data_IF_091589324556
#
_entry.id   IF_091589324556
#
_cell.length_a   1.000
_cell.length_b   1.000
_cell.length_c   1.000
_cell.angle_alpha   90.00
_cell.angle_beta   90.00
_cell.angle_gamma   90.00
#
_symmetry.space_group_name_H-M   'P 1'
#
loop_
_entity.id
_entity.type
_entity.pdbx_description
1 polymer ?
#
# COMPACT_ATOMS: atom_id res chain seq x y z
N UNK A 1 22.52 62.84 40.57
CA UNK A 1 23.26 61.80 39.29
C UNK A 1 23.22 60.75 40.33
N UNK A 2 21.54 60.01 40.10
CA UNK A 2 21.82 58.48 40.45
C UNK A 2 20.64 57.79 39.31
N UNK A 3 21.08 56.85 38.77
CA UNK A 3 20.52 56.17 37.45
C UNK A 3 19.78 54.81 37.83
N UNK A 4 18.50 55.23 37.46
CA UNK A 4 17.96 53.95 37.19
C UNK A 4 18.11 52.98 36.31
N UNK A 5 18.96 51.49 36.41
CA UNK A 5 18.75 50.19 36.15
C UNK A 5 17.52 49.91 35.46
N UNK A 6 17.18 49.70 34.33
CA UNK A 6 16.41 48.94 33.69
C UNK A 6 16.79 47.89 33.49
N UNK A 7 16.21 47.25 34.11
CA UNK A 7 16.39 45.15 33.80
C UNK A 7 15.36 44.58 32.58
N UNK A 8 15.87 44.70 31.35
CA UNK A 8 15.44 44.21 30.02
C UNK A 8 15.20 42.68 30.41
N UNK A 9 14.11 41.74 30.86
CA UNK A 9 13.94 40.63 30.37
C UNK A 9 13.38 40.35 28.78
N UNK A 10 14.57 39.48 28.11
CA UNK A 10 14.35 38.76 27.18
C UNK A 10 13.75 37.59 27.11
N UNK A 11 12.65 37.20 26.86
CA UNK A 11 11.53 36.21 26.76
C UNK A 11 11.96 35.60 25.55
N UNK A 12 12.60 34.53 25.47
CA UNK A 12 13.21 33.43 24.60
C UNK A 12 11.76 32.54 23.95
N UNK A 13 11.28 33.32 23.16
CA UNK A 13 10.18 32.17 22.53
C UNK A 13 10.90 30.93 21.69
N UNK A 14 10.82 30.04 22.63
CA UNK A 14 11.33 28.85 21.98
C UNK A 14 10.15 28.07 21.05
N UNK A 15 10.23 28.08 19.67
CA UNK A 15 9.14 27.31 18.84
C UNK A 15 9.45 26.14 18.90
N UNK A 16 8.06 25.36 19.09
CA UNK A 16 8.39 24.09 19.02
C UNK A 16 8.97 23.94 17.45
N UNK A 17 9.86 22.84 17.76
CA UNK A 17 10.12 21.89 16.54
C UNK A 17 9.52 21.01 16.42
N UNK A 18 8.41 21.22 15.44
CA UNK A 18 7.50 20.32 14.83
C UNK A 18 8.32 19.21 13.85
N UNK A 19 9.05 17.93 14.75
CA UNK A 19 9.20 17.41 13.94
C UNK A 19 8.44 16.27 13.16
N UNK A 20 8.79 16.58 11.73
CA UNK A 20 7.84 16.27 10.93
C UNK A 20 7.87 15.01 11.15
N UNK A 21 6.63 13.85 10.91
CA UNK A 21 5.78 13.11 11.70
C UNK A 21 6.33 11.87 10.03
N UNK A 22 6.90 11.75 9.55
CA UNK A 22 7.35 11.49 7.54
C UNK A 22 6.10 9.92 8.12
N UNK A 23 5.38 10.14 7.14
CA UNK A 23 4.11 9.61 7.10
C UNK A 23 4.05 7.77 6.09
N UNK A 24 3.47 6.99 6.01
CA UNK A 24 3.50 5.92 5.06
C UNK A 24 2.54 6.39 3.95
N UNK A 25 3.78 6.87 2.59
CA UNK A 25 3.57 6.75 1.62
C UNK A 25 3.41 5.29 0.66
N UNK A 26 1.91 5.49 0.31
CA UNK A 26 1.13 3.76 -0.32
C UNK A 26 0.88 4.61 -1.81
N UNK A 27 1.37 3.89 -3.25
CA UNK A 27 1.01 3.51 -4.36
C UNK A 27 0.69 2.36 -5.06
N UNK A 28 -0.32 2.72 -5.73
CA UNK A 28 -1.04 1.78 -6.70
C UNK A 28 -0.55 1.87 -7.97
N UNK A 29 -0.20 0.96 -9.26
CA UNK A 29 -0.75 0.91 -10.61
C UNK A 29 -0.78 -0.06 -11.10
N UNK A 30 -1.88 -0.29 -12.13
CA UNK A 30 -2.79 -1.59 -12.92
C UNK A 30 -2.22 -0.59 -14.25
N UNK A 31 -1.87 -2.98 -14.63
CA UNK A 31 -1.25 -2.92 -15.58
C UNK A 31 -1.69 -4.03 -16.51
N UNK A 32 -1.80 -4.23 -17.60
CA UNK A 32 -3.02 -5.71 -18.72
C UNK A 32 -1.72 -6.37 -19.21
N UNK A 33 -1.78 -8.07 -18.84
CA UNK A 33 -1.00 -8.99 -19.51
C UNK A 33 -1.49 -8.58 -20.66
N UNK A 34 -0.88 -9.15 -21.79
CA UNK A 34 -1.01 -9.04 -22.96
C UNK A 34 -0.85 -10.51 -23.36
N UNK A 35 -1.05 -11.37 -23.93
CA UNK A 35 -0.14 -12.32 -24.98
C UNK A 35 -0.45 -12.40 -26.12
N UNK A 36 0.48 -12.27 -27.04
CA UNK A 36 0.91 -12.33 -28.76
C UNK A 36 1.67 -13.84 -28.79
N UNK A 37 2.42 -13.10 -30.40
CA UNK A 37 3.13 -14.48 -30.60
C UNK A 37 4.73 -14.13 -30.89
N UNK A 38 4.92 -12.96 -29.91
CA UNK A 38 5.90 -12.69 -29.37
C UNK A 38 6.36 -13.45 -28.02
N UNK A 39 5.55 -12.83 -27.35
CA UNK A 39 5.52 -14.04 -25.58
C UNK A 39 4.54 -12.87 -25.13
N UNK A 40 4.59 -12.50 -23.94
CA UNK A 40 3.86 -11.80 -22.70
C UNK A 40 4.56 -10.47 -22.68
N UNK A 41 3.85 -9.30 -22.71
CA UNK A 41 4.25 -8.16 -22.62
C UNK A 41 3.06 -7.55 -21.57
N UNK A 42 3.36 -6.80 -20.37
CA UNK A 42 2.94 -5.92 -19.45
C UNK A 42 2.68 -4.31 -20.04
N UNK A 43 1.73 -4.04 -19.90
CA UNK A 43 1.14 -2.58 -20.29
C UNK A 43 0.83 -1.63 -19.64
N UNK A 44 0.81 -0.76 -19.13
CA UNK A 44 -0.22 0.75 -18.27
C UNK A 44 -1.88 0.01 -19.03
N UNK A 45 -2.60 0.25 -17.88
CA UNK A 45 -4.01 0.28 -18.05
C UNK A 45 -4.92 1.05 -17.95
N UNK A 46 -4.91 1.76 -19.54
CA UNK A 46 -5.96 2.64 -19.80
C UNK A 46 -7.44 2.67 -19.63
N UNK A 47 -7.64 0.95 -20.05
CA UNK A 47 -9.46 0.63 -19.50
C UNK A 47 -8.81 -0.93 -19.40
N UNK A 48 -10.40 -1.23 -18.64
CA UNK A 48 -10.21 -2.66 -18.40
C UNK A 48 -11.55 -3.62 -18.93
N UNK A 49 -11.20 -4.48 -19.17
CA UNK A 49 -12.05 -5.13 -20.11
C UNK A 49 -12.80 -6.56 -19.59
N UNK A 50 -13.72 -7.06 -19.59
CA UNK A 50 -14.31 -8.48 -19.17
C UNK A 50 -13.01 -9.77 -19.99
N UNK A 51 -12.33 -10.07 -19.16
CA UNK A 51 -11.27 -11.37 -19.51
C UNK A 51 -9.79 -10.87 -19.76
N UNK A 52 -9.47 -9.74 -19.16
CA UNK A 52 -8.28 -9.11 -18.92
C UNK A 52 -7.75 -9.74 -18.12
N UNK A 53 -6.40 -10.25 -18.17
CA UNK A 53 -5.64 -10.43 -16.96
C UNK A 53 -4.78 -9.18 -16.33
N UNK A 54 -4.81 -8.92 -15.53
CA UNK A 54 -4.21 -7.65 -14.86
C UNK A 54 -3.08 -8.10 -13.66
N UNK A 55 -1.90 -7.21 -13.84
CA UNK A 55 -0.97 -7.00 -12.56
C UNK A 55 -1.60 -5.91 -11.79
N UNK A 56 -1.74 -5.45 -10.59
CA UNK A 56 -1.29 -4.73 -9.55
C UNK A 56 -0.20 -4.41 -9.15
N UNK A 57 0.39 -3.19 -8.97
CA UNK A 57 1.60 -3.49 -7.96
C UNK A 57 1.46 -2.08 -7.11
N UNK A 58 1.29 -2.33 -6.21
CA UNK A 58 1.34 -1.60 -4.81
C UNK A 58 2.84 -1.35 -4.42
N UNK A 59 3.40 -0.05 -4.03
CA UNK A 59 4.60 0.20 -3.76
C UNK A 59 3.93 1.05 -2.33
N UNK A 60 5.05 1.26 -1.67
CA UNK A 60 5.24 1.95 -0.21
C UNK A 60 6.48 2.94 -0.07
N UNK A 61 6.75 3.26 0.91
CA UNK A 61 7.32 3.99 1.99
C UNK A 61 6.93 4.35 3.48
N UNK A 62 7.52 3.48 4.19
CA UNK A 62 6.84 3.16 5.74
C UNK A 62 8.71 3.93 6.90
N UNK A 63 7.99 4.86 7.14
CA UNK A 63 9.35 5.24 8.40
C UNK A 63 9.84 4.32 9.17
N UNK A 64 10.89 4.61 9.71
CA UNK A 64 11.55 3.91 10.57
C UNK A 64 11.15 2.98 12.03
N UNK A 65 9.53 3.45 12.00
CA UNK A 65 9.09 2.93 13.21
C UNK A 65 7.53 2.33 12.45
N UNK A 66 8.18 1.26 11.90
CA UNK A 66 7.35 0.22 11.06
C UNK A 66 6.18 -0.57 11.81
N UNK A 67 4.75 -0.16 11.97
CA UNK A 67 3.89 -1.05 12.46
C UNK A 67 2.64 -0.75 12.18
N UNK A 68 2.61 -0.46 10.61
CA UNK A 68 1.74 0.13 9.85
C UNK A 68 0.93 -1.52 9.34
N UNK A 69 -0.19 -1.73 9.27
CA UNK A 69 -0.78 -2.79 8.18
C UNK A 69 -1.85 -1.76 7.01
N UNK A 70 -1.28 -2.47 5.73
CA UNK A 70 -1.78 -1.92 4.59
C UNK A 70 -2.98 -2.54 3.94
N UNK A 71 -4.18 -2.59 3.95
CA UNK A 71 -5.00 -2.82 2.97
C UNK A 71 -5.51 -1.98 1.82
N UNK A 72 -5.65 -3.49 1.13
CA UNK A 72 -6.27 -3.01 0.02
C UNK A 72 -7.24 -3.85 -0.29
N UNK A 73 -8.51 -2.77 -0.80
CA UNK A 73 -10.06 -3.65 -1.19
C UNK A 73 -9.59 -4.04 -2.88
N UNK A 74 -10.22 -5.43 -2.91
CA UNK A 74 -10.71 -5.95 -3.87
C UNK A 74 -11.68 -5.51 -4.94
N UNK A 75 -11.36 -4.82 -6.14
CA UNK A 75 -12.71 -4.09 -7.26
C UNK A 75 -13.45 -5.49 -7.33
N UNK A 76 -14.86 -5.71 -7.30
CA UNK A 76 -15.80 -7.04 -7.16
C UNK A 76 -15.84 -7.49 -8.69
N UNK A 77 -15.21 -6.42 -10.10
CA UNK A 77 -15.30 -7.44 -11.24
C UNK A 77 -13.45 -7.98 -11.29
N UNK A 78 -13.11 -8.06 -9.99
CA UNK A 78 -11.32 -8.77 -10.26
C UNK A 78 -11.86 -10.26 -9.73
N UNK A 79 -10.82 -11.36 -10.10
CA UNK A 79 -10.79 -12.45 -9.41
C UNK A 79 -9.33 -12.86 -8.92
N UNK A 80 -9.25 -12.78 -8.15
CA UNK A 80 -7.41 -13.00 -7.96
C UNK A 80 -7.23 -14.25 -8.31
N UNK A 81 -5.66 -14.67 -9.12
CA UNK A 81 -5.41 -15.63 -9.63
C UNK A 81 -3.92 -16.10 -8.65
N UNK A 82 -2.77 -14.85 -8.37
CA UNK A 82 -1.86 -15.09 -7.40
C UNK A 82 -1.50 -13.63 -6.55
N UNK A 83 -0.40 -13.99 -5.45
CA UNK A 83 -0.10 -12.91 -5.08
C UNK A 83 1.48 -12.83 -5.08
N UNK A 84 1.97 -11.64 -4.43
CA UNK A 84 3.81 -12.03 -4.51
C UNK A 84 4.17 -11.54 -3.74
N UNK A 85 3.57 -11.99 -2.45
CA UNK A 85 3.55 -11.33 -0.74
C UNK A 85 3.35 -12.82 -0.20
N UNK A 86 4.02 -14.05 0.36
CA UNK A 86 3.82 -14.94 1.56
C UNK A 86 2.75 -14.97 2.84
N UNK A 87 3.61 -13.16 3.33
CA UNK A 87 2.52 -13.05 4.38
C UNK A 87 1.63 -12.60 4.23
N UNK A 88 0.72 -12.49 3.44
CA UNK A 88 -0.38 -12.16 3.55
C UNK A 88 -1.71 -12.68 3.84
N UNK A 89 -2.90 -11.69 4.42
CA UNK A 89 -4.17 -11.82 5.11
C UNK A 89 -5.35 -11.49 4.06
N UNK A 90 -5.97 -12.40 3.19
CA UNK A 90 -7.19 -12.30 2.79
C UNK A 90 -8.51 -12.18 4.00
N UNK A 91 -9.40 -11.27 3.45
CA UNK A 91 -10.90 -11.24 3.76
C UNK A 91 -11.87 -11.73 2.51
N UNK A 92 -12.93 -12.22 2.44
CA UNK A 92 -13.76 -12.39 1.41
C UNK A 92 -15.32 -12.26 2.11
N UNK A 93 -15.16 -11.30 3.68
CA UNK A 93 -16.27 -10.78 3.93
C UNK A 93 -16.48 -9.19 3.96
N UNK A 94 -15.76 -8.18 3.35
CA UNK A 94 -15.78 -7.03 3.38
C UNK A 94 -14.82 -6.77 4.60
N UNK A 95 -13.22 -7.31 4.91
CA UNK A 95 -12.73 -7.11 5.34
C UNK A 95 -12.85 -7.53 7.19
N UNK A 96 -13.94 -8.09 7.49
CA UNK A 96 -14.43 -8.58 9.26
C UNK A 96 -13.64 -9.48 9.57
N UNK A 97 -13.50 -10.72 8.90
CA UNK A 97 -12.39 -11.60 9.37
C UNK A 97 -11.45 -11.43 8.53
N UNK A 98 -10.20 -12.16 8.35
CA UNK A 98 -9.10 -12.31 7.91
C UNK A 98 -8.48 -13.63 8.22
N UNK A 99 -7.90 -13.80 7.07
CA UNK A 99 -7.29 -15.19 7.47
C UNK A 99 -5.99 -15.35 6.45
N UNK A 100 -4.52 -15.86 6.90
CA UNK A 100 -3.43 -16.43 6.38
C UNK A 100 -3.68 -16.93 5.04
N UNK A 101 -3.02 -16.81 4.02
CA UNK A 101 -2.61 -17.33 2.69
C UNK A 101 -1.62 -18.68 3.33
N UNK A 102 -2.19 -19.50 3.02
CA UNK A 102 -0.68 -20.78 2.92
C UNK A 102 -0.20 -21.04 1.86
N UNK A 103 -0.70 -20.17 0.79
CA UNK A 103 0.24 -20.70 -0.58
C UNK A 103 -0.76 -19.43 -1.31
N UNK A 104 0.42 -18.39 -1.55
CA UNK A 104 0.22 -16.75 -2.33
C UNK A 104 -0.69 -17.33 -3.75
N UNK A 105 0.03 -18.64 -4.35
CA UNK A 105 -0.58 -18.95 -5.71
C UNK A 105 -2.08 -19.85 -5.43
N UNK A 106 -2.41 -20.37 -4.35
CA UNK A 106 -3.79 -20.49 -4.12
C UNK A 106 -4.70 -19.70 -3.47
N UNK A 107 -5.49 -18.70 -4.04
CA UNK A 107 -6.34 -18.09 -3.73
C UNK A 107 -7.82 -18.27 -3.54
N UNK A 108 -8.03 -18.00 -2.33
CA UNK A 108 -9.47 -18.50 -2.32
C UNK A 108 -10.54 -17.51 -3.35
N UNK A 109 -11.54 -17.90 -4.09
CA UNK A 109 -12.50 -17.29 -4.34
C UNK A 109 -13.26 -16.20 -3.41
N UNK A 110 -13.45 -15.19 -4.24
CA UNK A 110 -14.43 -14.06 -3.48
C UNK A 110 -13.72 -13.25 -2.85
N UNK A 111 -12.35 -13.15 -2.74
CA UNK A 111 -11.57 -12.18 -1.86
C UNK A 111 -12.14 -10.86 -2.21
N UNK A 112 -12.08 -10.11 -1.08
CA UNK A 112 -12.83 -8.71 -1.00
C UNK A 112 -11.64 -7.90 -0.84
N UNK A 113 -10.83 -8.20 0.41
CA UNK A 113 -9.38 -7.60 0.49
C UNK A 113 -8.34 -8.01 0.62
N UNK A 114 -6.91 -7.29 0.82
CA UNK A 114 -5.86 -8.35 0.70
C UNK A 114 -5.58 -6.93 2.07
N UNK A 115 -4.66 -7.73 3.29
CA UNK A 115 -3.88 -7.08 4.31
C UNK A 115 -2.98 -7.75 4.65
N UNK A 116 -1.67 -6.78 4.81
CA UNK A 116 -0.42 -7.24 5.23
C UNK A 116 0.43 -6.21 6.23
N UNK A 117 1.81 -6.89 6.82
CA UNK A 117 2.59 -5.54 7.65
C UNK A 117 3.63 -5.29 6.77
N UNK A 118 3.04 -3.77 6.61
CA UNK A 118 4.73 -2.86 5.92
C UNK A 118 5.84 -3.11 6.98
N UNK A 119 7.02 -3.33 6.43
CA UNK A 119 8.00 -3.05 7.40
C UNK A 119 8.58 -1.62 6.92
N UNK A 120 9.71 -1.24 7.89
CA UNK A 120 10.26 -0.08 7.24
C UNK A 120 11.28 0.07 6.10
N UNK A 121 11.37 1.25 5.64
CA UNK A 121 11.79 1.86 4.29
C UNK A 121 10.60 1.51 2.68
N UNK A 122 11.28 1.12 1.77
CA UNK A 122 10.40 0.59 1.17
C UNK A 122 10.19 -0.79 0.68
N UNK A 123 8.55 -0.82 -0.25
CA UNK A 123 8.11 -2.09 -0.12
C UNK A 123 7.51 -1.89 -0.88
N UNK A 124 7.20 -3.44 -1.41
CA UNK A 124 6.27 -4.01 -2.92
C UNK A 124 5.25 -4.94 -2.80
N UNK A 125 4.48 -5.10 -3.42
CA UNK A 125 3.41 -6.27 -3.56
C UNK A 125 2.89 -6.06 -4.61
N UNK A 126 2.81 -7.01 -5.83
CA UNK A 126 1.69 -7.36 -6.60
C UNK A 126 0.72 -9.09 -6.30
N UNK A 127 -0.28 -8.42 -7.17
CA UNK A 127 -1.12 -9.61 -7.28
C UNK A 127 -1.49 -9.46 -9.02
N UNK A 128 -2.03 -10.39 -9.68
CA UNK A 128 -2.81 -11.11 -10.64
C UNK A 128 -3.84 -11.18 -10.38
N UNK A 129 -4.95 -10.66 -11.20
CA UNK A 129 -5.92 -11.00 -11.29
C UNK A 129 -6.78 -10.77 -12.55
N UNK A 130 -8.03 -11.59 -12.91
CA UNK A 130 -8.42 -11.71 -14.23
C UNK A 130 -9.92 -10.88 -14.26
N UNK A 131 -10.12 -9.69 -14.77
CA UNK A 131 -11.46 -8.81 -15.16
C UNK A 131 -12.54 -10.00 -15.38
N UNK A 132 -13.82 -9.86 -14.83
CA UNK A 132 -14.91 -10.70 -14.48
C UNK A 132 -16.37 -10.26 -15.05
#
# INVERSE_FOLDING_TARGET
MRSTIALIALLLNAAPLAAGSEALDVRSAVFIERSDAQGRRIEPADRLLRGDTIVTVLTWHAPDRAGYTIVSAVPPALALESASHDAMEVSTDGGRTWRALADARDLPSGITHLRWQAQAGDGRLSYRARVR
#
